data_IF_157066784468
#
_entry.id   IF_157066784468
#
_cell.length_a   1.000
_cell.length_b   1.000
_cell.length_c   1.000
_cell.angle_alpha   90.00
_cell.angle_beta   90.00
_cell.angle_gamma   90.00
#
_symmetry.space_group_name_H-M   'P 1'
#
loop_
_entity.id
_entity.type
_entity.pdbx_description
1 polymer ?
#
# COMPACT_ATOMS: atom_id res chain seq x y z
N UNK A 1 12.79 27.70 -11.83
CA UNK A 1 12.13 26.73 -12.64
C UNK A 1 11.70 27.11 -13.71
N UNK A 2 11.89 26.55 -15.49
CA UNK A 2 11.55 26.97 -16.17
C UNK A 2 9.76 26.29 -16.15
N UNK A 3 8.53 26.79 -16.39
CA UNK A 3 7.43 26.31 -16.44
C UNK A 3 7.52 24.85 -17.94
N UNK A 4 8.31 24.69 -18.39
CA UNK A 4 8.18 23.32 -19.27
C UNK A 4 8.62 22.31 -18.70
N UNK A 5 9.06 22.12 -17.39
CA UNK A 5 9.15 20.67 -16.59
C UNK A 5 8.33 20.04 -16.39
N UNK A 6 7.12 20.98 -15.57
CA UNK A 6 5.97 19.71 -15.22
C UNK A 6 5.30 19.77 -16.27
N UNK A 7 4.71 20.83 -17.37
CA UNK A 7 4.72 20.00 -18.91
C UNK A 7 4.85 18.89 -19.53
N UNK A 8 6.48 18.31 -19.41
CA UNK A 8 7.16 17.57 -20.08
C UNK A 8 6.72 16.37 -19.22
N UNK A 9 6.65 16.45 -18.01
CA UNK A 9 6.34 15.48 -17.34
C UNK A 9 4.89 14.58 -17.44
N UNK A 10 4.23 15.39 -17.03
CA UNK A 10 2.60 15.22 -17.47
C UNK A 10 2.26 15.07 -18.86
N UNK A 11 2.79 15.21 -19.78
CA UNK A 11 2.65 14.85 -21.60
C UNK A 11 3.39 13.33 -21.51
N UNK A 12 4.66 13.27 -21.19
CA UNK A 12 5.07 12.05 -21.47
C UNK A 12 4.81 10.77 -20.52
N UNK A 13 3.65 11.11 -19.06
CA UNK A 13 2.74 10.40 -18.28
C UNK A 13 1.59 10.11 -19.03
N UNK A 14 0.61 11.14 -19.59
CA UNK A 14 -0.20 11.13 -20.66
C UNK A 14 -0.05 10.17 -21.73
N UNK A 15 1.28 10.43 -22.47
CA UNK A 15 1.87 9.62 -23.55
C UNK A 15 1.90 7.73 -23.24
N UNK A 16 2.66 7.48 -22.33
CA UNK A 16 2.43 6.00 -21.80
C UNK A 16 1.31 5.62 -21.44
N UNK A 17 0.26 6.66 -20.54
CA UNK A 17 -0.87 5.89 -20.37
C UNK A 17 -1.92 5.62 -21.60
N UNK A 18 -1.57 6.55 -22.93
CA UNK A 18 -2.36 6.35 -23.71
C UNK A 18 -1.69 5.02 -24.52
N UNK A 19 -0.31 4.95 -24.69
CA UNK A 19 -0.16 3.82 -25.69
C UNK A 19 -0.26 2.80 -24.63
N UNK A 20 -0.24 2.60 -23.58
CA UNK A 20 -1.12 1.21 -22.57
C UNK A 20 -2.14 1.34 -22.96
N UNK A 21 -3.46 1.98 -22.61
CA UNK A 21 -4.14 1.76 -22.92
C UNK A 21 -5.16 1.52 -24.82
N UNK A 22 -3.72 2.39 -25.88
CA UNK A 22 -4.08 1.34 -27.23
C UNK A 22 -3.28 0.03 -27.29
N UNK A 23 -2.56 -0.43 -26.37
CA UNK A 23 -2.43 -1.60 -26.37
C UNK A 23 -3.34 -2.66 -26.53
N UNK A 24 -4.57 -2.62 -25.51
CA UNK A 24 -5.68 -3.30 -25.54
C UNK A 24 -6.49 -3.44 -26.81
N UNK A 25 -6.40 -2.68 -27.70
CA UNK A 25 -7.55 -2.98 -29.12
C UNK A 25 -7.17 -4.43 -29.23
N UNK A 26 -5.86 -5.04 -29.25
CA UNK A 26 -5.75 -6.42 -29.87
C UNK A 26 -6.55 -7.61 -28.56
N UNK A 27 -6.75 -7.32 -27.56
CA UNK A 27 -7.64 -8.06 -26.47
C UNK A 27 -8.44 -8.68 -26.83
N UNK A 28 -8.91 -9.51 -27.15
CA UNK A 28 -10.36 -10.32 -27.77
C UNK A 28 -11.07 -10.74 -26.19
N UNK A 29 -11.56 -9.98 -25.47
CA UNK A 29 -12.60 -9.83 -24.12
C UNK A 29 -14.12 -11.00 -24.55
N UNK A 30 -14.01 -11.35 -25.90
CA UNK A 30 -15.13 -12.55 -25.74
C UNK A 30 -14.22 -13.87 -25.61
N UNK A 31 -13.00 -14.05 -25.41
CA UNK A 31 -11.98 -15.42 -25.27
C UNK A 31 -12.46 -15.51 -23.75
N UNK A 32 -13.56 -15.66 -23.14
CA UNK A 32 -13.19 -16.32 -21.61
C UNK A 32 -12.43 -16.91 -20.94
N UNK A 33 -11.63 -17.14 -20.00
CA UNK A 33 -10.97 -18.36 -19.58
C UNK A 33 -11.96 -19.24 -18.78
N UNK A 34 -12.01 -20.57 -18.86
CA UNK A 34 -12.69 -20.84 -17.84
C UNK A 34 -12.50 -20.39 -16.56
N UNK A 35 -13.45 -20.78 -15.66
CA UNK A 35 -13.74 -20.45 -14.65
C UNK A 35 -13.98 -21.22 -13.67
N UNK A 36 -13.06 -21.39 -12.54
CA UNK A 36 -12.95 -22.36 -11.48
C UNK A 36 -14.75 -22.31 -10.33
N UNK A 37 -14.83 -23.10 -9.54
CA UNK A 37 -15.93 -23.49 -8.63
C UNK A 37 -15.06 -23.39 -7.23
N UNK A 38 -15.73 -22.80 -6.34
CA UNK A 38 -15.94 -22.79 -4.98
C UNK A 38 -15.95 -24.04 -4.46
N UNK A 39 -15.27 -24.76 -3.88
CA UNK A 39 -15.39 -26.59 -3.52
C UNK A 39 -16.52 -26.56 -2.13
N UNK A 40 -16.10 -25.31 -1.69
CA UNK A 40 -17.50 -25.13 -0.35
C UNK A 40 -18.90 -24.22 -0.05
N UNK A 41 -18.61 -23.33 -1.37
CA UNK A 41 -20.14 -22.65 -1.50
C UNK A 41 -20.67 -22.89 -2.99
N UNK A 42 -19.98 -23.47 -3.78
CA UNK A 42 -20.53 -24.14 -5.03
C UNK A 42 -20.53 -22.63 -5.83
N UNK A 43 -20.19 -21.67 -5.28
CA UNK A 43 -20.32 -20.02 -6.13
C UNK A 43 -18.75 -19.92 -7.08
N UNK A 44 -18.85 -19.35 -8.61
CA UNK A 44 -17.52 -18.99 -9.28
C UNK A 44 -16.52 -18.36 -8.37
N UNK A 45 -15.40 -18.54 -8.97
CA UNK A 45 -14.32 -18.24 -8.43
C UNK A 45 -13.66 -17.18 -9.22
N UNK A 46 -12.62 -16.26 -9.43
CA UNK A 46 -12.01 -15.64 -9.79
C UNK A 46 -10.40 -16.01 -10.15
N UNK A 47 -10.62 -17.37 -10.92
CA UNK A 47 -9.32 -17.63 -11.41
C UNK A 47 -10.15 -19.08 -12.06
N UNK A 48 -9.14 -19.21 -13.53
CA UNK A 48 -9.53 -20.74 -13.90
C UNK A 48 -8.71 -22.12 -13.33
N UNK A 49 -9.47 -22.99 -13.29
CA UNK A 49 -8.98 -24.17 -12.63
C UNK A 49 -7.31 -23.95 -12.71
N UNK A 50 -6.67 -24.25 -11.10
CA UNK A 50 -5.37 -24.55 -11.37
C UNK A 50 -5.22 -26.07 -11.18
N UNK A 51 -4.13 -26.42 -12.23
CA UNK A 51 -3.55 -27.65 -12.27
C UNK A 51 -2.45 -27.99 -10.67
N UNK A 52 -3.09 -28.75 -9.80
CA UNK A 52 -2.32 -29.29 -8.78
C UNK A 52 -2.48 -28.85 -7.64
N UNK A 53 -3.78 -28.35 -7.62
CA UNK A 53 -4.48 -26.96 -6.57
C UNK A 53 -4.85 -28.04 -5.20
N UNK A 54 -4.12 -28.00 -4.44
CA UNK A 54 -4.07 -28.13 -2.77
C UNK A 54 -4.59 -27.31 -2.01
N UNK A 55 -6.20 -27.72 -1.61
CA UNK A 55 -6.62 -26.36 -0.87
C UNK A 55 -6.35 -26.38 0.53
N UNK A 56 -5.16 -28.02 1.15
CA UNK A 56 -4.52 -27.63 2.29
C UNK A 56 -3.39 -27.06 2.59
N UNK A 57 -3.07 -26.60 1.05
CA UNK A 57 -1.81 -25.34 1.54
C UNK A 57 -1.86 -24.71 1.13
N UNK A 58 -3.73 -23.96 0.61
CA UNK A 58 -4.03 -22.68 0.60
C UNK A 58 -4.23 -22.05 2.10
N UNK A 59 -5.32 -22.99 2.70
CA UNK A 59 -5.72 -22.99 4.17
C UNK A 59 -4.84 -22.79 4.92
N UNK A 60 -3.37 -23.45 5.05
CA UNK A 60 -2.60 -23.80 5.79
C UNK A 60 -1.68 -22.32 5.70
N UNK A 61 -1.24 -21.54 4.49
CA UNK A 61 -1.30 -20.34 4.30
C UNK A 61 -2.24 -19.18 4.51
N UNK A 62 -2.96 -19.44 4.21
CA UNK A 62 -3.83 -18.57 4.52
C UNK A 62 -4.49 -18.02 6.12
N UNK A 63 -4.43 -19.05 6.90
CA UNK A 63 -3.97 -19.10 8.59
C UNK A 63 -3.19 -18.45 8.82
N UNK A 64 -1.79 -19.13 8.47
CA UNK A 64 -1.05 -18.52 8.86
C UNK A 64 -0.65 -17.11 8.71
N UNK A 65 -1.02 -16.56 7.51
CA UNK A 65 -0.93 -15.06 7.12
C UNK A 65 -1.95 -14.60 7.70
N UNK A 66 -3.67 -14.80 8.23
CA UNK A 66 -4.59 -14.30 8.92
C UNK A 66 -3.92 -14.27 10.44
N UNK A 67 -3.03 -15.04 11.04
CA UNK A 67 -2.70 -14.91 12.17
C UNK A 67 -1.49 -13.87 12.26
N UNK A 68 -0.48 -13.88 11.58
CA UNK A 68 0.66 -12.74 11.14
C UNK A 68 0.24 -11.27 11.16
N UNK A 69 -0.84 -11.21 10.22
CA UNK A 69 -1.10 -10.02 10.09
C UNK A 69 -2.29 -9.71 11.18
N UNK A 70 -2.94 -10.08 11.63
CA UNK A 70 -3.98 -9.92 13.05
C UNK A 70 -2.89 -9.83 13.65
N UNK A 71 -1.45 -10.25 14.35
CA UNK A 71 -0.96 -10.23 15.29
C UNK A 71 0.49 -8.26 14.94
N UNK A 72 0.08 -8.57 14.02
CA UNK A 72 0.56 -7.08 13.52
C UNK A 72 -0.27 -5.81 13.49
N UNK A 73 -1.45 -5.91 12.71
CA UNK A 73 -2.16 -5.01 13.25
C UNK A 73 -2.27 -4.52 15.05
N UNK A 74 -2.21 -5.68 15.52
CA UNK A 74 -2.47 -6.02 17.17
C UNK A 74 -1.59 -5.38 17.79
N UNK A 75 -0.24 -5.82 17.53
CA UNK A 75 0.87 -5.14 18.55
C UNK A 75 0.82 -3.17 17.53
N UNK A 76 0.96 -3.19 16.49
CA UNK A 76 0.80 -1.77 16.22
C UNK A 76 -0.24 -1.01 16.83
N UNK A 77 -1.68 -1.14 17.36
CA UNK A 77 -2.51 -0.82 18.14
C UNK A 77 -1.93 -0.99 19.71
N UNK A 78 -1.74 -1.63 20.22
CA UNK A 78 -0.78 -1.82 21.75
C UNK A 78 -0.33 -1.05 21.61
N UNK A 79 1.14 -0.67 20.94
CA UNK A 79 2.26 0.51 20.73
C UNK A 79 1.79 1.17 20.33
N UNK A 80 0.42 1.94 20.09
CA UNK A 80 -0.03 3.48 19.67
C UNK A 80 -0.86 4.08 21.14
N UNK A 81 -1.48 3.12 21.65
CA UNK A 81 -2.73 2.77 22.91
C UNK A 81 -1.22 3.33 24.05
N UNK A 82 0.17 3.08 24.31
CA UNK A 82 0.85 3.13 25.24
C UNK A 82 1.45 4.20 25.13
N UNK A 83 1.49 5.34 25.87
CA UNK A 83 1.81 6.83 25.49
C UNK A 83 3.40 6.34 25.25
N UNK A 84 4.13 6.99 24.60
CA UNK A 84 5.76 7.57 24.46
C UNK A 84 6.13 8.72 24.74
N UNK A 85 7.31 8.58 25.43
CA UNK A 85 7.30 10.01 26.22
C UNK A 85 7.28 11.07 25.14
N UNK A 86 7.18 12.13 24.92
CA UNK A 86 7.71 13.31 23.93
C UNK A 86 8.96 13.22 22.66
N UNK A 87 10.23 12.58 23.66
CA UNK A 87 11.04 11.90 23.02
C UNK A 87 11.30 11.05 21.66
N UNK A 88 10.20 10.22 21.87
CA UNK A 88 9.64 9.14 20.44
C UNK A 88 8.78 9.92 19.61
N UNK A 89 8.21 11.05 20.30
CA UNK A 89 7.00 11.45 19.44
C UNK A 89 7.91 11.89 17.46
N UNK A 90 7.38 11.41 16.56
CA UNK A 90 8.03 11.27 15.44
C UNK A 90 6.43 12.38 14.38
N UNK A 91 6.53 13.43 13.99
CA UNK A 91 5.93 14.64 13.14
C UNK A 91 6.05 14.72 11.90
N UNK A 92 5.07 14.56 11.61
CA UNK A 92 5.05 15.05 9.72
C UNK A 92 4.71 16.31 9.30
N UNK A 93 5.36 17.04 8.71
CA UNK A 93 4.88 18.44 8.34
C UNK A 93 5.16 18.20 6.33
N UNK A 94 3.94 19.10 6.22
CA UNK A 94 3.81 19.76 4.96
C UNK A 94 3.24 20.83 4.77
N UNK A 95 4.08 21.33 3.74
CA UNK A 95 4.32 22.83 3.15
C UNK A 95 5.08 23.80 4.38
N UNK A 96 5.69 23.12 5.17
CA UNK A 96 6.47 24.28 5.98
C UNK A 96 5.69 24.46 7.27
N UNK A 97 4.66 24.14 7.31
CA UNK A 97 3.48 24.80 8.56
C UNK A 97 2.80 24.54 8.65
N UNK A 98 2.36 23.17 8.25
CA UNK A 98 1.44 21.95 9.18
C UNK A 98 2.16 20.84 9.85
N UNK A 99 2.71 21.09 11.18
CA UNK A 99 3.00 20.11 11.86
C UNK A 99 1.56 18.79 12.57
N UNK A 100 1.46 18.07 12.23
CA UNK A 100 0.95 17.05 12.81
C UNK A 100 1.50 15.39 13.32
N UNK A 101 1.09 14.37 14.77
CA UNK A 101 2.08 13.74 15.04
C UNK A 101 1.83 12.36 13.72
N UNK A 102 2.65 11.88 13.59
CA UNK A 102 2.60 10.20 12.71
C UNK A 102 1.20 9.36 13.58
N UNK A 103 1.25 9.69 14.62
CA UNK A 103 0.33 8.23 15.36
C UNK A 103 -1.07 7.90 14.67
N UNK A 104 -2.07 9.34 14.18
CA UNK A 104 -3.24 9.11 13.06
C UNK A 104 -2.82 7.93 11.91
N UNK A 105 -1.76 8.11 11.58
CA UNK A 105 -1.06 7.50 10.37
C UNK A 105 -0.83 5.82 10.18
N UNK A 106 -0.16 6.00 11.49
CA UNK A 106 0.08 4.41 12.64
C UNK A 106 -0.83 4.20 12.80
N UNK A 107 -1.70 4.87 12.87
CA UNK A 107 -3.35 3.85 13.37
C UNK A 107 -4.28 3.56 12.53
N UNK A 108 -3.98 4.43 11.34
CA UNK A 108 -4.40 3.77 9.59
C UNK A 108 -3.14 2.51 9.16
N UNK A 109 -2.39 2.65 9.39
CA UNK A 109 -1.41 1.26 9.28
C UNK A 109 -2.20 0.21 10.10
N UNK A 110 -2.36 -0.01 11.26
CA UNK A 110 -3.11 -0.31 12.54
C UNK A 110 -4.52 -1.18 11.62
N UNK A 111 -5.27 -0.35 11.21
CA UNK A 111 -6.27 -1.04 11.12
C UNK A 111 -6.59 -1.84 9.44
N UNK A 112 -5.21 -0.91 8.54
CA UNK A 112 -5.31 -1.47 7.81
C UNK A 112 -4.65 -3.33 7.38
N UNK A 113 -3.79 -3.59 8.53
CA UNK A 113 -3.68 -4.88 8.92
C UNK A 113 -4.90 -5.83 9.11
N UNK A 114 -4.86 -5.19 10.40
CA UNK A 114 -6.74 -6.21 10.96
C UNK A 114 -7.90 -5.82 10.14
N UNK A 115 -7.67 -5.27 8.93
CA UNK A 115 -8.61 -5.16 7.86
C UNK A 115 -8.53 -6.05 6.79
N UNK A 116 -7.24 -6.35 6.30
CA UNK A 116 -6.16 -7.23 5.58
C UNK A 116 -6.96 -8.50 6.25
N UNK A 117 -5.84 -9.21 7.49
CA UNK A 117 -6.46 -10.12 8.17
C UNK A 117 -7.85 -10.51 7.69
N UNK A 118 -8.97 -9.76 7.98
CA UNK A 118 -10.38 -10.71 7.34
C UNK A 118 -10.45 -11.34 5.82
N UNK A 119 -10.30 -10.02 4.89
CA UNK A 119 -9.88 -11.01 3.43
C UNK A 119 -9.34 -12.06 3.74
N UNK A 120 -8.48 -12.04 4.14
CA UNK A 120 -7.30 -13.47 4.10
C UNK A 120 -7.85 -14.51 4.95
N UNK A 121 -8.36 -14.54 5.87
CA UNK A 121 -9.20 -15.22 6.76
C UNK A 121 -10.38 -15.82 5.59
N UNK A 122 -11.46 -15.19 5.43
CA UNK A 122 -11.82 -15.14 4.08
C UNK A 122 -12.02 -16.37 2.45
N UNK A 123 -10.64 -15.87 2.70
CA UNK A 123 -10.56 -16.87 1.77
C UNK A 123 -10.55 -18.29 1.46
N UNK A 124 -10.77 -18.80 3.13
CA UNK A 124 -10.39 -19.99 3.45
C UNK A 124 -12.25 -20.65 3.18
N UNK A 125 -13.12 -19.82 2.96
CA UNK A 125 -14.56 -20.10 3.39
C UNK A 125 -15.29 -19.84 2.31
N UNK A 126 -14.63 -19.00 1.30
CA UNK A 126 -15.49 -18.02 0.19
C UNK A 126 -14.44 -18.54 -1.12
N UNK A 127 -13.45 -18.75 -1.50
CA UNK A 127 -12.33 -18.38 -2.24
C UNK A 127 -12.19 -17.12 -2.65
N UNK A 128 -11.65 -16.62 -3.34
CA UNK A 128 -11.27 -15.19 -4.03
C UNK A 128 -12.13 -15.76 -5.27
N UNK A 129 -13.29 -14.12 -4.94
CA UNK A 129 -14.34 -14.29 -5.70
C UNK A 129 -14.97 -13.31 -5.88
N UNK A 130 -16.52 -13.01 -5.85
CA UNK A 130 -17.56 -11.93 -6.19
C UNK A 130 -17.72 -12.11 -4.49
N UNK A 131 -18.40 -13.17 -3.65
CA UNK A 131 -18.58 -13.15 -2.61
C UNK A 131 -17.27 -12.86 -1.56
N UNK A 132 -16.27 -13.06 -1.55
CA UNK A 132 -15.22 -12.90 -0.96
C UNK A 132 -14.59 -11.13 -1.97
N UNK A 133 -14.98 -10.61 -2.78
CA UNK A 133 -14.82 -9.02 -2.96
C UNK A 133 -15.67 -8.27 -1.47
N UNK A 134 -16.64 -8.29 -1.19
CA UNK A 134 -17.41 -7.86 -0.51
C UNK A 134 -16.40 -7.37 0.72
N UNK A 135 -16.03 -8.15 1.12
CA UNK A 135 -14.78 -8.08 2.30
C UNK A 135 -14.07 -7.76 2.13
N UNK A 136 -13.26 -8.15 0.47
CA UNK A 136 -11.86 -7.53 -0.05
C UNK A 136 -11.74 -6.22 -0.06
N UNK A 137 -13.07 -5.41 -0.09
CA UNK A 137 -12.84 -4.15 -0.37
C UNK A 137 -12.54 -2.66 0.70
N UNK A 138 -12.79 -3.58 1.80
CA UNK A 138 -11.98 -2.73 3.12
C UNK A 138 -10.71 -2.59 2.90
N UNK A 139 -9.79 -3.55 2.46
CA UNK A 139 -8.88 -3.69 2.46
C UNK A 139 -8.48 -2.42 1.72
N UNK A 140 -8.99 -2.46 -0.09
CA UNK A 140 -8.36 -1.30 -0.89
C UNK A 140 -9.08 -0.22 -0.46
N UNK A 141 -9.97 0.00 0.53
CA UNK A 141 -10.65 1.45 1.06
C UNK A 141 -9.14 1.81 1.93
N UNK A 142 -8.90 0.96 2.74
CA UNK A 142 -7.61 1.32 3.73
C UNK A 142 -6.25 1.57 2.98
N UNK A 143 -6.09 1.18 2.31
CA UNK A 143 -4.96 1.76 0.99
C UNK A 143 -5.60 3.41 0.75
N UNK A 144 -6.31 3.48 -0.11
CA UNK A 144 -6.94 5.24 0.33
C UNK A 144 -7.32 6.08 1.26
N UNK A 145 -7.27 5.51 2.19
CA UNK A 145 -7.22 5.73 3.41
C UNK A 145 -5.83 6.49 3.76
N UNK A 146 -4.98 5.61 3.77
CA UNK A 146 -3.65 6.26 3.87
C UNK A 146 -3.10 7.24 3.57
N UNK A 147 -3.36 6.84 1.85
CA UNK A 147 -3.16 7.97 0.28
C UNK A 147 -3.57 9.59 0.70
N UNK A 148 -4.90 9.35 1.19
CA UNK A 148 -6.03 10.63 1.61
C UNK A 148 -4.96 11.16 2.82
N UNK A 149 -5.07 10.57 4.24
CA UNK A 149 -4.10 10.92 5.06
C UNK A 149 -2.74 11.55 5.02
N UNK A 150 -2.05 10.81 3.73
CA UNK A 150 -0.43 11.85 3.58
C UNK A 150 -0.70 12.86 2.82
N UNK A 151 -1.85 12.99 1.92
CA UNK A 151 -1.90 13.82 0.99
C UNK A 151 -2.75 14.95 1.99
N UNK A 152 -3.36 14.58 2.95
CA UNK A 152 -4.12 16.09 3.71
C UNK A 152 -3.28 16.16 5.14
N UNK A 153 -1.49 15.75 5.41
CA UNK A 153 -0.66 16.17 5.82
C UNK A 153 -0.54 15.76 7.32
N UNK A 154 -0.95 14.01 7.13
CA UNK A 154 -0.84 12.96 8.29
C UNK A 154 -2.60 13.13 8.87
N UNK A 155 -2.84 13.79 8.60
CA UNK A 155 -4.67 13.37 9.25
C UNK A 155 -5.56 13.63 8.50
N UNK A 156 -6.98 12.97 8.30
CA UNK A 156 -8.28 13.35 7.69
C UNK A 156 -8.97 14.32 8.34
N UNK A 157 -9.17 15.52 7.60
CA UNK A 157 -10.34 16.55 8.07
C UNK A 157 -11.06 17.30 7.68
N UNK A 158 -11.42 16.32 6.63
CA UNK A 158 -12.66 16.63 5.41
C UNK A 158 -13.61 15.69 5.23
N UNK A 159 -14.81 15.92 5.70
CA UNK A 159 -15.79 14.75 5.82
C UNK A 159 -16.40 15.02 4.87
N UNK A 160 -15.70 15.62 3.41
CA UNK A 160 -15.91 15.40 2.09
C UNK A 160 -14.98 14.34 1.68
N UNK A 161 -14.08 13.82 2.02
CA UNK A 161 -13.13 12.84 2.18
C UNK A 161 -14.12 11.52 2.25
N UNK A 162 -14.33 11.52 3.44
CA UNK A 162 -15.58 10.33 3.97
C UNK A 162 -16.57 9.95 2.85
N UNK A 163 -17.17 11.06 3.00
CA UNK A 163 -18.40 10.93 1.56
C UNK A 163 -17.40 10.22 0.01
N UNK A 164 -16.69 10.61 -0.35
CA UNK A 164 -15.83 10.13 -1.38
C UNK A 164 -15.34 8.57 -1.25
N UNK A 165 -14.87 8.39 -0.07
CA UNK A 165 -14.39 6.97 0.44
C UNK A 165 -15.32 6.57 0.27
N UNK A 166 -16.50 6.64 0.65
CA UNK A 166 -17.79 5.55 0.67
C UNK A 166 -18.52 5.72 -0.45
N UNK A 167 -18.54 6.71 -1.47
CA UNK A 167 -19.03 6.70 -2.90
C UNK A 167 -18.00 5.70 -3.58
N UNK A 168 -16.92 5.38 -3.38
CA UNK A 168 -15.85 4.53 -4.21
C UNK A 168 -16.00 3.16 -3.24
N UNK A 169 -15.98 2.96 -2.41
CA UNK A 169 -16.74 1.22 -2.07
C UNK A 169 -17.33 1.12 -1.92
N UNK A 170 -19.01 1.84 -2.23
CA UNK A 170 -20.22 1.51 -3.31
C UNK A 170 -19.82 1.09 -4.79
N UNK A 171 -19.09 2.00 -5.27
CA UNK A 171 -18.73 1.97 -6.45
C UNK A 171 -17.98 0.85 -7.23
N UNK A 172 -16.70 0.86 -6.47
CA UNK A 172 -16.08 -0.21 -6.36
C UNK A 172 -16.30 -1.59 -6.63
N UNK A 173 -17.57 -2.08 -5.81
CA UNK A 173 -18.34 -3.40 -5.08
C UNK A 173 -19.23 -3.37 -6.06
N UNK A 174 -20.23 -2.27 -6.49
CA UNK A 174 -21.51 -2.76 -7.62
C UNK A 174 -20.91 -2.87 -8.85
N UNK A 175 -19.89 -2.12 -9.20
CA UNK A 175 -19.22 -2.53 -10.39
C UNK A 175 -19.01 -4.13 -10.67
N UNK A 176 -18.07 -4.80 -9.29
CA UNK A 176 -17.52 -6.03 -9.42
C UNK A 176 -18.71 -6.92 -9.43
N UNK A 177 -19.69 -6.76 -8.71
CA UNK A 177 -21.20 -7.46 -8.79
C UNK A 177 -21.50 -7.34 -10.28
N UNK A 178 -21.82 -6.60 -11.10
CA UNK A 178 -22.55 -6.14 -12.39
C UNK A 178 -21.38 -6.72 -13.34
N UNK A 179 -20.36 -6.41 -13.42
CA UNK A 179 -19.46 -7.07 -13.98
C UNK A 179 -19.15 -8.85 -14.27
N UNK A 180 -19.32 -9.13 -15.52
CA UNK A 180 -19.30 -10.75 -15.55
C UNK A 180 -17.74 -11.16 -15.80
N UNK A 181 -17.55 -12.32 -15.78
CA UNK A 181 -16.41 -13.14 -15.76
C UNK A 181 -15.73 -12.74 -17.39
N UNK A 182 -14.27 -12.41 -17.39
CA UNK A 182 -13.45 -12.04 -16.35
C UNK A 182 -13.49 -10.71 -15.99
N UNK A 183 -14.16 -9.67 -16.32
CA UNK A 183 -14.20 -8.30 -16.29
C UNK A 183 -14.26 -8.32 -14.93
N UNK A 184 -15.16 -8.94 -13.64
CA UNK A 184 -15.48 -8.78 -12.76
C UNK A 184 -13.98 -8.97 -11.61
N UNK A 185 -13.15 -9.39 -11.93
CA UNK A 185 -12.24 -9.85 -11.68
C UNK A 185 -10.94 -8.73 -11.91
N UNK A 186 -10.48 -8.69 -13.19
CA UNK A 186 -10.17 -8.03 -14.21
C UNK A 186 -10.06 -5.92 -13.44
N UNK A 187 -11.38 -6.25 -13.08
CA UNK A 187 -11.75 -4.75 -12.13
C UNK A 187 -11.58 -4.48 -10.82
N UNK A 188 -11.58 -5.31 -10.30
CA UNK A 188 -11.07 -5.58 -8.66
C UNK A 188 -9.71 -5.60 -8.31
N UNK A 189 -8.87 -6.70 -9.46
CA UNK A 189 -7.65 -6.57 -9.38
C UNK A 189 -7.00 -4.98 -9.72
N UNK A 190 -6.95 -5.01 -11.09
CA UNK A 190 -7.17 -3.31 -11.46
C UNK A 190 -7.08 -2.10 -10.77
N UNK A 191 -8.30 -1.83 -9.95
CA UNK A 191 -8.24 -0.69 -8.56
C UNK A 191 -7.53 -1.22 -7.65
N UNK A 192 -7.49 -2.25 -7.09
CA UNK A 192 -6.12 -2.43 -5.75
C UNK A 192 -4.38 -2.43 -6.50
N UNK A 193 -4.43 -2.96 -7.54
CA UNK A 193 -3.26 -2.49 -7.97
C UNK A 193 -3.11 -1.22 -8.40
N UNK A 194 -4.01 -0.01 -8.65
CA UNK A 194 -3.89 1.34 -8.85
C UNK A 194 -3.78 1.84 -7.53
N UNK A 195 -4.51 1.49 -6.24
CA UNK A 195 -3.97 2.22 -4.84
C UNK A 195 -2.21 1.50 -4.16
N UNK A 196 -2.17 0.19 -4.70
CA UNK A 196 -0.57 -0.10 -4.44
C UNK A 196 0.16 0.43 -4.85
N UNK A 197 0.22 1.01 -6.45
CA UNK A 197 1.34 1.57 -7.31
C UNK A 197 1.15 3.03 -6.65
N UNK A 198 0.23 3.82 -6.22
CA UNK A 198 0.00 5.04 -5.85
C UNK A 198 0.81 5.13 -4.41
N UNK A 199 0.61 4.43 -3.69
CA UNK A 199 0.96 3.97 -2.48
C UNK A 199 2.65 3.74 -2.49
N UNK A 200 3.43 3.12 -3.39
CA UNK A 200 4.60 2.95 -3.28
C UNK A 200 5.11 4.41 -3.94
N UNK A 201 4.24 4.73 -4.59
CA UNK A 201 4.89 5.96 -5.44
C UNK A 201 5.09 6.97 -3.82
N UNK A 202 4.02 7.66 -3.34
CA UNK A 202 3.90 8.62 -2.09
C UNK A 202 5.10 7.82 -1.20
N UNK A 203 5.12 6.92 -0.75
CA UNK A 203 5.88 6.35 0.21
C UNK A 203 7.72 7.16 -0.46
N UNK A 204 7.86 6.49 -1.67
CA UNK A 204 9.27 6.83 -1.98
C UNK A 204 9.38 8.04 -2.42
N UNK A 205 8.22 9.39 -2.80
CA UNK A 205 8.16 10.63 -2.99
C UNK A 205 8.54 11.28 -0.84
N UNK A 206 7.92 10.54 0.05
CA UNK A 206 8.33 11.23 1.34
C UNK A 206 9.59 10.59 2.07
N UNK A 207 9.92 9.63 1.56
CA UNK A 207 11.48 9.16 1.75
C UNK A 207 12.40 9.85 1.22
N UNK A 208 12.21 10.47 -0.19
CA UNK A 208 13.24 11.31 -0.85
C UNK A 208 13.33 13.11 -0.04
N UNK A 209 11.40 13.29 -0.22
CA UNK A 209 11.46 14.79 0.49
C UNK A 209 12.34 14.75 1.68
N UNK A 210 11.67 13.76 2.50
CA UNK A 210 12.33 13.89 3.98
C UNK A 210 13.86 14.22 3.94
N UNK A 211 14.80 12.96 3.03
CA UNK A 211 16.01 13.06 2.87
C UNK A 211 16.35 14.26 2.61
N UNK A 212 16.02 15.07 1.22
CA UNK A 212 16.37 16.23 0.86
C UNK A 212 16.46 17.56 1.72
N UNK A 213 15.45 17.25 2.66
CA UNK A 213 15.00 18.30 3.44
C UNK A 213 15.87 18.17 4.50
N UNK A 214 16.74 17.40 4.94
CA UNK A 214 17.38 17.14 6.34
C UNK A 214 19.22 17.20 5.66
N UNK A 215 19.12 16.88 4.15
CA UNK A 215 20.65 17.34 3.77
C UNK A 215 20.63 18.57 3.74
N UNK A 216 19.28 19.96 3.90
CA UNK A 216 19.43 21.11 3.79
C UNK A 216 19.91 21.62 5.04
N UNK A 217 19.23 21.26 6.25
CA UNK A 217 18.76 21.45 7.59
C UNK A 217 20.15 21.09 7.96
N UNK A 218 20.79 20.37 7.34
CA UNK A 218 21.99 19.85 7.93
C UNK A 218 23.14 20.87 7.87
N UNK A 219 22.96 21.23 6.21
CA UNK A 219 23.75 22.50 5.60
C UNK A 219 23.70 23.81 6.72
N UNK A 220 22.46 24.11 6.62
CA UNK A 220 22.26 25.08 7.53
C UNK A 220 22.63 25.55 9.34
N UNK A 221 22.50 24.00 9.78
CA UNK A 221 23.11 23.91 10.90
C UNK A 221 24.66 24.20 11.23
N UNK A 222 24.98 25.43 11.93
CA UNK A 222 26.90 25.43 12.72
C UNK A 222 27.03 24.48 13.30
N UNK A 223 28.31 23.86 12.97
CA UNK A 223 28.92 22.31 14.19
C UNK A 223 29.11 22.72 15.29
N UNK A 224 27.83 24.27 16.33
CA UNK A 224 28.56 24.33 17.44
C UNK A 224 27.70 24.12 18.61
N UNK A 225 26.34 23.19 18.09
CA UNK A 225 25.61 22.85 19.26
C UNK A 225 25.67 21.37 18.94
N UNK A 226 26.75 20.53 18.33
CA UNK A 226 26.63 18.97 18.01
C UNK A 226 27.48 18.29 19.74
N UNK A 227 27.25 19.40 20.63
CA UNK A 227 28.40 18.57 21.84
C UNK A 227 27.01 18.47 22.91
N UNK A 228 26.33 19.05 23.24
CA UNK A 228 25.31 19.48 24.37
C UNK A 228 24.09 17.78 23.90
N UNK A 229 23.90 17.52 23.32
CA UNK A 229 23.30 16.00 23.09
C UNK A 229 24.00 14.79 23.66
N UNK A 230 25.13 15.06 23.96
CA UNK A 230 26.11 13.64 24.65
C UNK A 230 25.66 13.77 26.03
N UNK A 231 25.81 14.09 26.97
CA UNK A 231 25.63 13.29 28.55
C UNK A 231 24.87 13.04 29.20
N UNK A 232 23.41 13.02 28.90
CA UNK A 232 22.30 12.60 29.13
C UNK A 232 22.11 10.92 28.36
N UNK A 233 21.63 10.92 27.49
CA UNK A 233 21.36 9.39 27.05
C UNK A 233 22.52 8.61 26.74
N UNK A 234 23.35 7.96 27.37
CA UNK A 234 24.36 7.23 28.12
C UNK A 234 23.46 6.02 28.98
N UNK A 235 22.60 6.68 29.28
CA UNK A 235 21.71 5.59 30.36
C UNK A 235 20.83 4.59 30.26
N UNK A 236 20.19 4.60 28.72
CA UNK A 236 19.57 2.79 28.85
C UNK A 236 19.91 2.19 27.71
N UNK A 237 20.81 1.03 28.30
CA UNK A 237 21.68 0.53 27.26
C UNK A 237 20.63 -0.45 26.48
N UNK A 238 19.09 -0.21 26.33
CA UNK A 238 18.58 -1.30 25.75
C UNK A 238 17.31 -0.57 24.90
N UNK A 239 17.53 0.90 24.27
CA UNK A 239 16.74 1.30 23.56
C UNK A 239 16.80 0.69 22.28
N UNK A 240 16.13 0.86 20.85
CA UNK A 240 16.57 0.30 19.73
C UNK A 240 16.71 1.50 19.25
N UNK A 241 17.79 1.75 18.34
CA UNK A 241 18.47 3.05 17.62
C UNK A 241 17.85 3.30 15.95
N UNK A 242 17.36 3.96 15.46
CA UNK A 242 16.82 4.43 14.41
C UNK A 242 17.80 5.62 13.87
N UNK A 243 18.20 5.12 12.27
CA UNK A 243 18.88 6.12 11.49
C UNK A 243 18.03 6.90 10.68
N UNK A 244 17.74 8.26 10.96
CA UNK A 244 16.34 8.81 10.24
C UNK A 244 16.92 9.28 9.11
N UNK A 245 16.32 9.00 7.55
CA UNK A 245 14.77 8.69 7.56
C UNK A 245 14.98 7.22 7.38
N UNK A 246 15.79 6.34 7.27
CA UNK A 246 15.62 5.43 6.59
C UNK A 246 14.44 4.01 7.17
N UNK A 247 14.14 4.04 8.35
CA UNK A 247 13.18 3.61 8.75
C UNK A 247 11.73 3.61 7.59
N UNK A 248 11.46 4.78 6.94
CA UNK A 248 11.15 5.48 5.75
C UNK A 248 10.87 4.05 4.46
N UNK A 249 12.31 3.34 4.17
CA UNK A 249 12.45 2.39 3.33
C UNK A 249 11.50 1.40 3.76
N UNK A 250 11.49 1.11 4.97
CA UNK A 250 10.12 -0.12 5.24
C UNK A 250 9.06 -0.13 4.76
N UNK A 251 8.13 1.19 4.92
CA UNK A 251 7.24 1.41 4.12
C UNK A 251 6.94 1.04 2.91
N UNK A 252 8.42 1.60 1.83
CA UNK A 252 9.02 1.25 0.14
C UNK A 252 9.18 -0.03 0.27
N UNK A 253 9.46 -0.95 1.18
CA UNK A 253 9.57 -1.79 0.89
C UNK A 253 8.76 -3.19 1.49
N UNK A 254 7.53 -2.76 2.27
CA UNK A 254 6.65 -3.06 2.43
C UNK A 254 5.23 -3.03 1.20
N UNK A 255 4.83 -2.01 1.06
CA UNK A 255 4.12 -1.81 -0.59
C UNK A 255 5.20 -2.27 -2.06
N UNK A 256 6.14 -2.61 -2.10
CA UNK A 256 7.18 -3.36 -2.88
C UNK A 256 6.73 -4.79 -3.01
N UNK A 257 7.13 -5.67 -1.69
CA UNK A 257 6.76 -6.71 -1.21
C UNK A 257 4.87 -6.76 -1.93
N UNK A 258 4.07 -6.14 -1.99
CA UNK A 258 2.91 -6.14 -1.90
C UNK A 258 2.23 -5.65 -3.55
N UNK A 259 2.99 -4.89 -4.21
CA UNK A 259 3.01 -5.03 -5.57
C UNK A 259 3.51 -6.42 -6.40
N UNK A 260 4.27 -7.08 -5.87
CA UNK A 260 4.94 -7.96 -6.61
C UNK A 260 3.64 -8.94 -6.11
N UNK A 261 3.75 -9.44 -5.03
CA UNK A 261 2.44 -10.76 -4.63
C UNK A 261 1.45 -10.45 -5.24
N UNK A 262 0.57 -9.20 -5.47
CA UNK A 262 -0.58 -8.91 -6.57
C UNK A 262 -0.20 -9.00 -8.07
N UNK A 263 0.89 -8.42 -8.36
CA UNK A 263 0.78 -8.45 -9.91
C UNK A 263 1.20 -10.39 -10.47
N UNK A 264 1.96 -10.52 -9.64
CA UNK A 264 2.59 -12.03 -10.01
C UNK A 264 1.30 -13.31 -9.85
N UNK A 265 0.42 -13.20 -8.79
CA UNK A 265 -0.67 -13.77 -9.36
C UNK A 265 -1.79 -13.43 -10.83
N UNK A 266 -1.62 -12.17 -11.34
CA UNK A 266 -2.51 -12.02 -11.64
C UNK A 266 -1.77 -11.71 -13.26
N UNK A 267 -0.52 -12.13 -13.75
CA UNK A 267 0.13 -12.86 -14.60
C UNK A 267 -0.21 -13.96 -14.88
N UNK A 268 0.19 -14.86 -13.81
CA UNK A 268 0.41 -16.46 -14.00
C UNK A 268 -0.92 -16.65 -12.53
N UNK A 269 -1.52 -17.56 -12.77
CA UNK A 269 -2.02 -18.56 -11.60
C UNK A 269 -1.81 -19.85 -11.17
N UNK A 270 -0.97 -20.20 -10.22
CA UNK A 270 -1.06 -21.20 -10.43
C UNK A 270 -0.61 -21.84 -8.78
N UNK A 271 -0.56 -23.15 -8.06
CA UNK A 271 -0.69 -22.81 -6.72
C UNK A 271 0.34 -22.41 -5.80
N UNK A 272 1.56 -22.36 -6.35
CA UNK A 272 2.89 -21.14 -6.56
C UNK A 272 2.58 -20.03 -5.94
N UNK A 273 2.07 -19.74 -7.23
CA UNK A 273 1.77 -18.00 -7.12
C UNK A 273 0.81 -17.39 -6.51
N UNK A 274 -0.36 -18.14 -6.32
CA UNK A 274 -1.55 -17.90 -5.44
C UNK A 274 -1.31 -17.97 -3.62
N UNK A 275 -0.53 -19.10 -3.37
CA UNK A 275 0.82 -19.18 -2.34
C UNK A 275 1.60 -18.17 -1.59
N UNK A 276 2.46 -17.69 -3.01
CA UNK A 276 3.33 -16.79 -2.39
C UNK A 276 2.35 -15.51 -2.00
N UNK A 277 1.62 -15.24 -3.04
CA UNK A 277 0.57 -13.73 -2.82
C UNK A 277 -0.11 -13.85 -1.70
N UNK A 278 -0.51 -15.03 -0.94
CA UNK A 278 -1.36 -14.97 0.10
C UNK A 278 0.01 -14.59 1.61
N UNK A 279 1.07 -15.53 1.47
CA UNK A 279 1.81 -15.06 1.93
C UNK A 279 2.51 -14.14 2.32
N UNK A 280 2.72 -13.81 1.16
CA UNK A 280 3.20 -11.97 0.77
C UNK A 280 3.24 -10.87 1.81
N UNK A 281 1.41 -10.71 2.18
CA UNK A 281 0.49 -10.39 3.45
C UNK A 281 1.32 -10.01 4.43
N UNK A 282 1.90 -11.44 4.66
CA UNK A 282 2.32 -11.76 6.24
C UNK A 282 3.48 -10.78 6.44
N UNK A 283 4.63 -10.55 5.45
CA UNK A 283 5.61 -10.06 4.98
C UNK A 283 5.25 -8.22 4.78
N UNK A 284 4.64 -8.18 4.32
CA UNK A 284 3.73 -6.97 4.28
C UNK A 284 3.76 -6.11 5.82
N UNK A 285 2.73 -6.72 6.07
CA UNK A 285 2.26 -6.29 7.56
C UNK A 285 3.37 -6.43 8.73
N UNK A 286 3.94 -7.75 8.43
CA UNK A 286 4.97 -7.46 9.69
C UNK A 286 5.57 -6.36 9.82
N UNK A 287 5.82 -5.96 8.57
CA UNK A 287 6.91 -5.21 8.31
C UNK A 287 6.77 -3.09 8.28
N UNK A 288 5.41 -3.68 7.71
CA UNK A 288 4.66 -2.06 8.58
C UNK A 288 4.53 -2.07 10.28
N UNK A 289 4.29 -3.08 10.92
CA UNK A 289 4.21 -3.52 12.27
C UNK A 289 5.73 -2.91 12.42
N UNK A 290 7.15 -3.55 12.36
CA UNK A 290 8.22 -3.11 12.44
C UNK A 290 8.47 -1.46 12.67
N UNK A 291 8.11 -1.19 11.02
CA UNK A 291 8.11 0.17 10.66
C UNK A 291 7.45 1.18 12.25
N UNK A 292 6.23 1.03 12.35
CA UNK A 292 5.34 1.53 13.18
C UNK A 292 6.37 1.60 14.81
N UNK A 293 6.89 0.02 15.44
CA UNK A 293 7.59 0.05 16.54
C UNK A 293 8.86 1.12 16.25
N UNK A 294 9.49 0.63 15.03
CA UNK A 294 10.68 1.52 15.26
C UNK A 294 10.32 3.31 15.23
N UNK A 295 9.23 3.91 14.69
CA UNK A 295 8.30 5.29 14.76
C UNK A 295 8.13 5.94 16.25
N UNK A 296 7.42 4.79 16.77
CA UNK A 296 6.91 5.08 18.11
C UNK A 296 7.95 4.93 19.35
N UNK A 297 8.68 3.76 19.38
CA UNK A 297 9.74 3.20 20.48
C UNK A 297 11.34 3.12 20.30
N UNK A 298 11.67 3.15 19.02
CA UNK A 298 13.34 3.72 18.93
C UNK A 298 13.50 4.86 19.28
N UNK A 299 14.58 5.15 20.31
CA UNK A 299 15.62 6.17 19.92
C UNK A 299 15.82 6.80 18.23
N UNK A 300 15.77 8.04 17.94
CA UNK A 300 16.57 8.42 17.06
C UNK A 300 17.55 9.10 17.34
N UNK A 301 18.65 8.89 15.93
CA UNK A 301 20.06 9.29 16.14
C UNK A 301 20.03 10.73 16.01
N UNK A 302 19.16 11.32 15.02
CA UNK A 302 18.63 12.42 14.77
C UNK A 302 17.87 13.45 15.83
N UNK A 303 18.26 14.63 16.07
CA UNK A 303 17.49 15.57 17.11
C UNK A 303 16.10 15.86 17.12
N UNK A 304 15.50 15.64 15.49
CA UNK A 304 14.26 15.74 15.45
C UNK A 304 13.90 14.81 14.38
N UNK A 305 12.59 14.15 14.98
CA UNK A 305 12.23 13.27 14.23
C UNK A 305 10.54 14.14 13.21
N UNK A 306 11.05 14.54 11.73
CA UNK A 306 10.71 14.91 10.99
C UNK A 306 10.38 14.37 9.98
N UNK A 307 9.56 13.87 9.53
CA UNK A 307 8.81 13.10 8.34
C UNK A 307 8.27 14.55 7.13
N UNK A 308 9.36 14.72 6.40
CA UNK A 308 9.20 16.13 5.45
C UNK A 308 7.87 15.26 4.14
N UNK A 309 6.32 15.49 4.11
CA UNK A 309 5.39 15.21 3.39
C UNK A 309 5.63 15.90 1.97
N UNK A 310 5.39 14.94 0.74
CA UNK A 310 5.91 15.50 -0.81
C UNK A 310 4.64 16.56 -0.77
N UNK A 311 5.29 17.61 -1.66
CA UNK A 311 4.43 18.42 -2.34
C UNK A 311 2.82 18.12 -3.09
N UNK A 312 1.58 18.39 -2.51
CA UNK A 312 0.43 18.10 -3.02
C UNK A 312 -0.01 18.93 -4.23
N UNK A 313 1.19 19.72 -4.81
CA UNK A 313 0.74 20.10 -5.99
C UNK A 313 -0.43 19.81 -7.10
N UNK A 314 -1.21 20.31 -7.57
CA UNK A 314 -2.19 19.33 -8.11
C UNK A 314 -1.67 18.73 -9.98
N UNK A 315 -0.75 19.22 -10.18
CA UNK A 315 0.53 18.62 -11.23
C UNK A 315 0.57 16.99 -10.72
N UNK A 316 1.62 17.03 -9.78
CA UNK A 316 2.04 16.34 -9.04
C UNK A 316 1.49 15.36 -8.85
N UNK A 317 -0.37 15.68 -7.58
CA UNK A 317 -1.08 14.54 -7.78
C UNK A 317 -1.92 13.52 -8.92
N UNK A 318 -1.94 14.24 -9.99
CA UNK A 318 -2.34 14.06 -11.08
C UNK A 318 -1.56 12.99 -12.01
N UNK A 319 0.05 12.86 -12.07
CA UNK A 319 1.38 12.59 -12.48
C UNK A 319 0.84 11.14 -11.67
N UNK A 320 1.17 11.29 -10.24
CA UNK A 320 1.22 9.82 -9.94
C UNK A 320 -0.19 9.30 -9.82
N UNK A 321 -1.70 9.87 -9.96
CA UNK A 321 -2.70 8.94 -10.20
C UNK A 321 -2.45 8.26 -11.62
N UNK A 322 -2.49 9.29 -12.85
CA UNK A 322 -2.11 8.59 -14.31
C UNK A 322 -1.01 7.36 -14.06
N UNK A 323 0.01 7.30 -13.40
CA UNK A 323 1.26 6.51 -13.33
C UNK A 323 0.98 5.52 -12.71
N UNK A 324 0.05 5.53 -11.96
CA UNK A 324 -0.46 4.51 -10.72
C UNK A 324 -1.62 3.97 -11.89
N UNK A 325 -2.49 4.12 -12.40
CA UNK A 325 -3.62 3.72 -12.82
C UNK A 325 -2.70 3.27 -14.69
N UNK A 326 -1.85 3.63 -14.96
CA UNK A 326 -0.71 3.21 -16.35
C UNK A 326 -0.48 2.01 -16.02
N UNK A 327 0.69 1.93 -14.85
CA UNK A 327 0.99 0.77 -14.44
C UNK A 327 -0.18 -0.58 -14.21
N UNK A 328 -1.33 -0.40 -13.28
CA UNK A 328 -1.96 -1.38 -13.00
C UNK A 328 -2.57 -1.77 -14.68
N UNK A 329 -2.96 -1.35 -15.35
CA UNK A 329 -3.40 -1.23 -16.93
C UNK A 329 -2.26 -1.96 -17.39
N UNK A 330 -0.79 -1.81 -17.54
CA UNK A 330 -0.02 -2.25 -18.14
C UNK A 330 0.28 -3.96 -17.51
N UNK A 331 0.00 -3.98 -15.86
CA UNK A 331 0.05 -5.54 -15.16
C UNK A 331 -1.25 -6.04 -15.96
N UNK A 332 -2.23 -5.88 -16.06
CA UNK A 332 -3.41 -6.51 -16.44
C UNK A 332 -3.32 -6.95 -18.30
N UNK A 333 -2.54 -5.78 -19.02
CA UNK A 333 -2.54 -6.24 -20.16
C UNK A 333 -1.09 -7.23 -20.58
N UNK A 334 -0.03 -7.27 -19.93
CA UNK A 334 0.65 -8.55 -19.31
C UNK A 334 -0.04 -9.84 -18.98
N UNK A 335 -0.33 -9.91 -17.86
CA UNK A 335 -1.60 -10.67 -18.12
C UNK A 335 -2.31 -11.29 -19.20
N UNK A 336 -3.12 -10.43 -19.92
CA UNK A 336 -4.05 -11.01 -20.88
C UNK A 336 -2.98 -11.59 -22.02
N UNK A 337 -1.66 -11.18 -22.13
CA UNK A 337 -1.25 -11.15 -23.41
C UNK A 337 0.11 -13.30 -23.30
N UNK A 338 0.32 -13.18 -21.80
CA UNK A 338 0.43 -14.53 -21.26
C UNK A 338 -0.60 -15.49 -21.21
N UNK A 339 -1.82 -14.92 -20.78
CA UNK A 339 -3.04 -16.30 -21.43
C UNK A 339 -3.57 -16.10 -22.62
N UNK A 340 -3.10 -15.82 -23.73
CA UNK A 340 -3.42 -15.56 -25.25
C UNK A 340 -2.17 -16.19 -26.09
N UNK A 341 -1.36 -16.66 -25.19
CA UNK A 341 -0.17 -17.43 -26.03
C UNK A 341 -0.09 -18.80 -24.98
N UNK A 342 -1.23 -19.51 -24.66
CA UNK A 342 -0.99 -20.76 -23.78
C UNK A 342 -2.45 -21.16 -24.67
#
# INVERSE_FOLDING_TARGET
>A
MTRAGPCLIITFTLLAFLVVLASFITVNFNQKPEQDISLRTGYPLWHPPIEGYDQQIIDAVSIFTTLVTSLSGYYIMKWLSEPAGKKYTTIFVLDDYKTVTTEEFNYFLGIYALLTALPTFFIIWFDVGKLWSAIGIFHNVSEVIIMLAMHQGGRIISSASIGWLILYAIFASTLSLALSWPLDAVWFKMQGLCSDFAICIQFTRTYFATKAQMRTDAAERDPIHSEEMSTEERNSRHDPIVYFPHQLLLLILASLVHIVGNSITTFYVSQFTYSLFIASQSVVFTTYAYYVYLDTRAKSVSPQRVIHLPDTAGWKVATVTISSITLSLLVTRIAFAIASSN
#
